data_IF_160340056658
#
_entry.id   IF_160340056658
#
_cell.length_a   1.000
_cell.length_b   1.000
_cell.length_c   1.000
_cell.angle_alpha   90.00
_cell.angle_beta   90.00
_cell.angle_gamma   90.00
#
_symmetry.space_group_name_H-M   'P 1'
#
loop_
_entity.id
_entity.type
_entity.pdbx_description
1 polymer ?
#
# COMPACT_ATOMS: atom_id res chain seq x y z
N UNK A 1 19.89 -4.45 -20.14
CA UNK A 1 19.83 -4.94 -18.72
C UNK A 1 19.71 -5.82 -19.05
N UNK A 2 20.32 -6.53 -17.56
CA UNK A 2 21.48 -8.14 -17.72
C UNK A 2 20.54 -9.39 -17.82
N UNK A 3 19.57 -9.33 -17.27
CA UNK A 3 18.90 -10.60 -17.05
C UNK A 3 17.70 -10.67 -18.68
N UNK A 4 18.21 -9.79 -19.47
CA UNK A 4 16.46 -10.23 -20.82
C UNK A 4 15.73 -9.87 -20.38
N UNK A 5 15.36 -8.73 -20.04
CA UNK A 5 13.81 -8.11 -19.21
C UNK A 5 13.91 -6.62 -20.30
N UNK A 6 12.67 -6.64 -20.64
CA UNK A 6 12.40 -6.03 -21.83
C UNK A 6 11.30 -4.99 -20.46
N UNK A 7 11.89 -3.60 -20.68
CA UNK A 7 11.33 -2.31 -19.58
C UNK A 7 10.43 -1.28 -20.68
N UNK A 8 9.34 -0.96 -20.87
CA UNK A 8 8.55 -0.37 -21.39
C UNK A 8 8.12 0.87 -20.41
N UNK A 9 9.18 1.68 -20.41
CA UNK A 9 8.84 3.43 -19.67
C UNK A 9 7.68 4.10 -20.33
N UNK A 10 6.84 4.97 -19.65
CA UNK A 10 5.99 5.47 -20.16
C UNK A 10 4.78 4.85 -20.67
N UNK A 11 4.27 3.49 -20.50
CA UNK A 11 3.52 2.90 -20.48
C UNK A 11 2.39 2.14 -19.99
N UNK A 12 1.24 2.51 -20.24
CA UNK A 12 0.43 2.21 -19.33
C UNK A 12 -0.62 0.63 -20.05
N UNK A 13 -1.11 0.02 -19.26
CA UNK A 13 -2.00 -1.13 -19.48
C UNK A 13 -3.56 -0.44 -19.74
N UNK A 14 -4.16 -0.07 -20.79
CA UNK A 14 -5.28 -0.03 -21.10
C UNK A 14 -6.46 -0.84 -20.90
N UNK A 15 -6.04 -2.12 -21.49
CA UNK A 15 -7.21 -2.80 -21.17
C UNK A 15 -6.17 -4.55 -21.22
N UNK A 16 -6.97 -5.73 -20.96
CA UNK A 16 -6.17 -6.80 -20.68
C UNK A 16 -7.29 -8.04 -21.11
N UNK A 17 -6.76 -8.19 -22.24
CA UNK A 17 -8.30 -9.64 -22.43
C UNK A 17 -7.65 -11.06 -23.15
N UNK A 18 -8.45 -12.02 -22.49
CA UNK A 18 -7.91 -13.24 -22.81
C UNK A 18 -7.94 -13.36 -24.35
N UNK A 19 -6.84 -13.92 -24.58
CA UNK A 19 -6.63 -14.84 -26.66
C UNK A 19 -6.41 -16.00 -26.30
N UNK A 20 -7.53 -16.87 -26.46
CA UNK A 20 -7.46 -18.45 -26.80
C UNK A 20 -6.73 -18.78 -25.29
N UNK A 21 -5.37 -19.16 -25.27
CA UNK A 21 -4.60 -19.59 -24.25
C UNK A 21 -3.81 -18.50 -23.20
N UNK A 22 -3.46 -17.47 -24.28
CA UNK A 22 -2.17 -16.38 -23.78
C UNK A 22 -3.25 -14.94 -23.46
N UNK A 23 -2.75 -14.03 -23.12
CA UNK A 23 -3.74 -12.65 -22.29
C UNK A 23 -2.62 -11.83 -23.98
N UNK A 24 -3.78 -10.78 -23.70
CA UNK A 24 -3.77 -9.85 -25.02
C UNK A 24 -3.21 -8.62 -24.02
N UNK A 25 -2.56 -7.83 -24.15
CA UNK A 25 -2.48 -6.73 -23.29
C UNK A 25 -2.32 -5.26 -24.37
N UNK A 26 -3.61 -4.31 -24.20
CA UNK A 26 -3.69 -3.09 -24.74
C UNK A 26 -2.98 -1.99 -24.04
N UNK A 27 -1.70 -1.65 -25.00
CA UNK A 27 -0.97 -0.85 -24.35
C UNK A 27 -1.19 0.69 -25.17
N UNK A 28 -1.47 1.69 -24.22
CA UNK A 28 -1.13 3.73 -24.18
C UNK A 28 -0.60 3.64 -25.73
N UNK A 29 0.91 2.92 -25.69
CA UNK A 29 1.92 3.22 -26.61
C UNK A 29 1.10 2.53 -28.25
N UNK A 30 0.13 2.13 -28.49
CA UNK A 30 -0.22 1.49 -29.40
C UNK A 30 -0.28 0.11 -30.20
N UNK A 31 0.91 -0.58 -29.25
CA UNK A 31 1.21 -2.02 -29.65
C UNK A 31 0.83 -2.60 -28.75
N UNK A 32 0.15 -3.38 -29.22
CA UNK A 32 -0.22 -5.11 -28.23
C UNK A 32 0.68 -5.91 -27.97
N UNK A 33 0.71 -6.59 -26.68
CA UNK A 33 1.86 -7.34 -26.33
C UNK A 33 0.83 -8.34 -26.17
N UNK A 34 1.38 -8.90 -26.71
CA UNK A 34 0.51 -11.11 -25.83
C UNK A 34 1.78 -11.56 -24.92
N UNK A 35 1.48 -12.10 -24.03
CA UNK A 35 1.76 -12.81 -23.10
C UNK A 35 1.14 -14.33 -22.22
N UNK A 36 1.80 -15.21 -22.10
CA UNK A 36 1.52 -15.98 -21.25
C UNK A 36 0.81 -16.53 -20.29
N UNK A 37 2.04 -15.26 -19.44
CA UNK A 37 1.45 -14.97 -18.17
C UNK A 37 1.53 -13.75 -17.95
N UNK A 38 0.67 -13.12 -16.92
CA UNK A 38 0.27 -11.85 -16.42
C UNK A 38 0.82 -11.65 -14.72
N UNK A 39 1.59 -10.65 -14.25
CA UNK A 39 1.61 -10.38 -12.64
C UNK A 39 1.00 -8.68 -12.82
N UNK A 40 0.41 -8.65 -11.85
CA UNK A 40 0.34 -7.22 -11.27
C UNK A 40 0.34 -7.08 -10.19
N UNK A 41 1.73 -6.12 -10.32
CA UNK A 41 2.06 -5.31 -9.46
C UNK A 41 2.09 -3.22 -9.47
N UNK A 42 0.36 -3.23 -9.37
CA UNK A 42 0.33 -2.07 -9.83
C UNK A 42 -0.02 -0.87 -8.70
N UNK A 43 0.09 -1.19 -6.97
CA UNK A 43 0.25 -0.66 -6.09
C UNK A 43 -0.76 -1.45 -5.45
N UNK A 44 -1.21 -0.65 -4.42
CA UNK A 44 -2.33 -1.14 -3.42
C UNK A 44 -3.43 -0.37 -3.01
N UNK A 45 -4.25 -0.35 -2.97
CA UNK A 45 -5.53 0.48 -2.56
C UNK A 45 -5.63 0.43 -0.81
N UNK A 46 -6.47 0.93 0.32
CA UNK A 46 -6.85 0.65 1.84
C UNK A 46 -7.89 -0.07 1.34
N UNK A 47 -7.94 -1.14 1.98
CA UNK A 47 -9.54 -2.11 2.14
C UNK A 47 -10.29 -1.34 2.87
N UNK A 48 -11.11 -0.01 2.88
CA UNK A 48 -12.16 0.63 3.14
C UNK A 48 -13.55 0.35 3.15
N UNK A 49 -13.93 0.28 2.27
CA UNK A 49 -15.26 -0.27 1.56
C UNK A 49 -15.88 -0.85 2.09
N UNK A 50 -16.44 -1.16 3.20
CA UNK A 50 -17.27 -2.49 3.88
C UNK A 50 -16.96 -2.29 5.56
N UNK A 51 -16.27 -1.00 5.86
CA UNK A 51 -15.75 -0.76 7.33
C UNK A 51 -17.15 0.13 7.83
N UNK A 52 -17.84 0.77 7.00
CA UNK A 52 -19.34 1.74 7.58
C UNK A 52 -18.24 3.01 8.23
N UNK A 53 -17.14 3.52 7.81
CA UNK A 53 -16.49 4.34 8.32
C UNK A 53 -16.91 5.71 8.70
N UNK A 54 -17.92 6.32 7.72
CA UNK A 54 -18.80 7.20 8.30
C UNK A 54 -20.13 6.84 8.95
N UNK A 55 -20.72 6.27 9.32
CA UNK A 55 -21.56 5.71 9.94
C UNK A 55 -20.76 6.31 11.31
N UNK A 56 -19.54 5.82 11.58
CA UNK A 56 -18.67 5.17 12.76
C UNK A 56 -18.06 6.63 13.37
N UNK A 57 -18.40 7.57 12.47
CA UNK A 57 -17.60 9.54 12.22
C UNK A 57 -16.48 8.92 12.54
N UNK A 58 -16.03 8.04 11.43
CA UNK A 58 -14.42 8.11 11.17
C UNK A 58 -13.85 8.93 9.37
N UNK A 59 -13.13 10.07 9.78
CA UNK A 59 -12.91 10.21 8.63
C UNK A 59 -11.74 9.76 7.71
N UNK A 60 -11.90 9.42 6.88
CA UNK A 60 -11.01 8.77 5.67
C UNK A 60 -11.07 9.44 4.17
N UNK A 61 -9.96 8.89 3.12
CA UNK A 61 -10.03 9.55 1.76
C UNK A 61 -8.97 8.21 1.55
N UNK A 62 -8.70 8.83 -0.24
CA UNK A 62 -8.05 8.27 -0.86
C UNK A 62 -6.80 6.88 -0.63
N UNK A 63 -6.28 7.56 0.06
CA UNK A 63 -4.97 7.03 1.01
C UNK A 63 -5.55 6.46 2.27
N UNK A 64 -6.28 6.38 3.13
CA UNK A 64 -6.99 5.38 3.86
C UNK A 64 -7.65 6.30 5.12
N UNK A 65 -7.41 5.68 6.16
CA UNK A 65 -8.40 6.44 7.56
C UNK A 65 -7.19 7.19 7.91
N UNK A 66 -7.88 8.26 7.76
CA UNK A 66 -7.44 9.92 8.49
C UNK A 66 -7.25 9.86 9.93
N UNK A 67 -5.88 9.62 10.62
CA UNK A 67 -5.23 9.83 11.92
C UNK A 67 -4.76 10.64 12.57
N UNK A 68 -4.55 11.40 13.90
CA UNK A 68 -3.62 12.15 14.69
C UNK A 68 -2.10 11.10 14.44
N UNK A 69 -1.02 11.97 15.16
CA UNK A 69 -0.02 11.43 15.02
C UNK A 69 0.37 9.95 16.42
N UNK A 70 -0.84 9.69 16.93
CA UNK A 70 -1.01 8.85 17.95
C UNK A 70 -2.08 7.91 17.41
N UNK A 71 -2.28 7.09 16.15
CA UNK A 71 -3.03 6.49 15.55
C UNK A 71 -4.60 6.72 15.81
N UNK A 72 -4.51 7.65 16.65
CA UNK A 72 -6.46 7.67 16.89
C UNK A 72 -7.21 8.19 15.69
N UNK A 73 -8.36 7.80 15.45
CA UNK A 73 -9.00 8.51 14.02
C UNK A 73 -9.94 9.59 14.60
N UNK A 74 -11.09 9.77 14.09
CA UNK A 74 -12.05 11.35 14.29
C UNK A 74 -13.01 10.42 15.53
N UNK A 75 -13.09 9.53 15.33
CA UNK A 75 -13.54 8.89 16.38
C UNK A 75 -12.70 8.37 17.44
N UNK A 76 -12.53 8.94 18.83
CA UNK A 76 -11.91 8.81 19.99
C UNK A 76 -11.55 7.64 20.27
N UNK A 77 -12.72 6.99 20.15
CA UNK A 77 -12.59 5.14 20.47
C UNK A 77 -12.20 4.21 19.36
N UNK A 78 -11.34 4.79 18.47
CA UNK A 78 -11.19 4.06 17.45
C UNK A 78 -9.96 4.75 16.92
N UNK A 79 -8.72 3.40 16.85
CA UNK A 79 -7.32 3.72 16.16
C UNK A 79 -7.35 2.59 15.07
N UNK A 80 -6.66 3.04 13.84
CA UNK A 80 -6.64 2.69 12.87
C UNK A 80 -4.58 2.22 12.30
N UNK A 81 -4.09 1.40 12.16
CA UNK A 81 -2.63 1.05 11.95
C UNK A 81 -2.63 0.15 10.84
N UNK A 82 -1.62 -0.19 10.16
CA UNK A 82 -0.59 -0.37 8.96
C UNK A 82 -1.64 0.09 7.80
N UNK A 83 -1.73 -0.59 6.94
CA UNK A 83 -2.00 -0.74 5.58
C UNK A 83 -3.36 0.00 5.32
N UNK A 84 -4.59 0.71 6.54
CA UNK A 84 -5.19 0.82 6.90
C UNK A 84 -4.85 2.47 6.75
N UNK A 85 -3.73 3.21 7.09
CA UNK A 85 -3.60 4.56 7.43
C UNK A 85 -2.51 4.89 6.02
N UNK A 86 -2.34 6.10 5.99
CA UNK A 86 -0.93 7.26 5.24
C UNK A 86 0.12 7.03 5.64
N UNK A 87 0.42 5.64 5.44
CA UNK A 87 1.95 5.35 5.96
C UNK A 87 2.58 4.09 4.73
N UNK A 88 4.20 4.07 4.83
CA UNK A 88 4.70 3.10 3.88
C UNK A 88 3.87 1.77 4.50
N UNK A 89 3.57 1.04 3.19
CA UNK A 89 2.65 -0.80 3.44
C UNK A 89 3.74 -1.17 3.54
N UNK A 90 4.12 -1.99 5.51
CA UNK A 90 5.69 -3.18 5.25
C UNK A 90 4.48 -3.19 6.75
N UNK A 91 4.97 -4.86 6.76
CA UNK A 91 4.65 -5.82 7.93
C UNK A 91 5.20 -5.26 9.16
N UNK A 92 6.25 -4.77 9.15
CA UNK A 92 7.12 -4.17 10.08
C UNK A 92 6.16 -2.48 10.59
N UNK A 93 5.99 -2.21 9.94
CA UNK A 93 5.35 -0.56 9.87
C UNK A 93 4.13 -0.55 10.82
N UNK A 94 2.96 -1.68 10.61
CA UNK A 94 1.39 -1.95 11.06
C UNK A 94 2.41 -3.11 12.41
N UNK A 95 3.31 -3.68 12.56
CA UNK A 95 3.59 -4.02 13.97
C UNK A 95 4.50 -3.13 14.88
N UNK A 96 4.85 -1.86 14.05
CA UNK A 96 5.27 -0.79 14.59
C UNK A 96 4.26 0.33 15.40
N UNK A 97 2.85 0.58 14.69
CA UNK A 97 2.15 1.09 14.77
C UNK A 97 1.32 0.47 15.81
N UNK A 98 1.06 -0.94 15.80
CA UNK A 98 0.51 -1.85 17.10
C UNK A 98 1.13 -1.12 18.39
N UNK A 99 2.33 -1.43 18.32
CA UNK A 99 3.18 -1.06 19.63
C UNK A 99 2.75 0.22 20.22
N UNK A 100 2.67 1.54 19.50
CA UNK A 100 2.05 2.51 19.53
C UNK A 100 0.50 2.65 20.50
N UNK A 101 -0.33 2.18 19.61
CA UNK A 101 -1.79 1.70 20.00
C UNK A 101 -1.67 1.03 21.54
N UNK A 102 -0.97 0.36 21.85
CA UNK A 102 -0.89 -0.90 22.57
C UNK A 102 -0.63 0.02 23.96
N UNK A 103 0.84 1.00 24.08
CA UNK A 103 0.81 1.45 24.61
C UNK A 103 0.04 2.61 25.42
N UNK A 104 -0.49 3.15 24.72
CA UNK A 104 -1.73 4.26 24.68
C UNK A 104 -2.91 3.46 25.36
N UNK A 105 -3.14 2.39 24.95
CA UNK A 105 -4.42 1.62 25.02
C UNK A 105 -4.06 1.43 26.78
N UNK A 106 -3.11 0.26 27.00
CA UNK A 106 -2.59 -0.15 27.90
C UNK A 106 -1.90 0.37 29.67
N UNK A 107 -1.40 1.32 29.15
CA UNK A 107 -0.40 2.26 30.23
C UNK A 107 -0.70 4.02 30.43
N UNK A 108 -2.19 4.27 29.26
CA UNK A 108 -2.14 6.13 29.26
C UNK A 108 -0.70 6.35 28.58
N UNK A 109 -0.05 5.99 27.86
CA UNK A 109 1.37 6.40 27.51
C UNK A 109 1.21 7.20 26.27
N UNK A 110 1.55 8.55 25.89
CA UNK A 110 1.80 8.83 24.65
C UNK A 110 2.71 8.23 23.73
N UNK A 111 3.00 7.94 22.69
CA UNK A 111 4.22 7.85 21.77
C UNK A 111 3.62 7.98 20.18
N UNK A 112 4.22 8.62 19.83
CA UNK A 112 4.15 9.57 18.69
C UNK A 112 4.28 8.58 17.31
N UNK A 113 4.03 8.32 16.05
CA UNK A 113 4.29 7.56 15.17
C UNK A 113 5.35 8.84 14.42
N UNK A 114 6.42 8.44 14.05
CA UNK A 114 7.69 8.71 12.84
C UNK A 114 7.65 7.70 11.95
N UNK A 115 7.44 8.75 10.95
CA UNK A 115 7.09 9.02 9.58
C UNK A 115 8.66 8.57 8.62
N UNK A 116 9.28 9.35 9.32
CA UNK A 116 10.90 9.71 8.50
C UNK A 116 11.57 8.72 8.65
N UNK A 117 11.84 8.30 9.53
CA UNK A 117 12.99 6.80 9.44
C UNK A 117 12.53 5.50 9.75
N UNK A 118 11.36 4.99 8.55
CA UNK A 118 10.81 3.47 8.37
C UNK A 118 11.79 2.87 7.48
N UNK A 119 12.59 2.28 7.70
CA UNK A 119 13.18 1.28 6.79
C UNK A 119 12.66 0.32 5.74
N UNK A 120 12.89 0.60 4.76
CA UNK A 120 12.55 -0.24 2.72
C UNK A 120 13.32 -0.65 2.54
N UNK A 121 13.35 -2.18 2.60
CA UNK A 121 13.93 -3.14 1.83
C UNK A 121 13.44 -3.85 0.93
N UNK A 122 14.06 -4.03 -0.38
CA UNK A 122 13.94 -4.38 -1.05
C UNK A 122 15.06 -5.98 -1.70
N UNK A 123 14.36 -6.81 -1.95
CA UNK A 123 15.70 -7.88 -1.49
C UNK A 123 15.47 -8.34 -3.07
N UNK A 124 16.23 -7.49 -4.08
CA UNK A 124 16.53 -7.94 -5.28
C UNK A 124 17.86 -8.68 -4.96
N UNK A 125 18.78 -8.86 -5.99
CA UNK A 125 20.01 -8.87 -6.36
C UNK A 125 20.59 -8.17 -6.98
N UNK A 126 21.76 -6.88 -6.29
CA UNK A 126 21.98 -6.77 -5.33
C UNK A 126 20.70 -6.18 -4.34
N UNK A 127 20.58 -6.92 -3.16
CA UNK A 127 19.84 -5.97 -2.24
C UNK A 127 19.57 -4.17 -2.18
N UNK A 128 18.38 -3.78 -2.52
CA UNK A 128 18.16 -2.17 -2.23
C UNK A 128 17.96 -1.59 -0.36
N UNK A 129 18.40 -0.80 -0.12
CA UNK A 129 17.95 -0.73 1.52
C UNK A 129 17.60 1.07 1.74
N UNK A 130 16.39 0.78 2.61
CA UNK A 130 16.31 2.82 2.42
C UNK A 130 16.08 3.27 3.68
N UNK A 131 16.05 4.35 4.20
CA UNK A 131 15.47 5.15 5.02
C UNK A 131 14.78 6.40 5.03
#
# INVERSE_FOLDING_TARGET
IDDGVNILEDTVVDRVEKDNSDIKLHLSSANALVVSDLLIAAGRVPNIEKLALAEAGIKYNELGVVVDRNLQTTNRSVYAIGDLVDAPSFTHTASYHAGIVLKKILFGLSSTMQTIHIPQVTYTDPEIASI
#
